data_IF_477852788557
#
_entry.id   IF_477852788557
#
_cell.length_a   1.000
_cell.length_b   1.000
_cell.length_c   1.000
_cell.angle_alpha   90.00
_cell.angle_beta   90.00
_cell.angle_gamma   90.00
#
_symmetry.space_group_name_H-M   'P 1'
#
loop_
_entity.id
_entity.type
_entity.pdbx_description
1 polymer ?
#
# COMPACT_ATOMS: atom_id res chain seq x y z
N UNK A 1 57.00 43.83 -22.75
CA UNK A 1 56.94 42.93 -22.21
C UNK A 1 55.76 41.93 -22.75
N UNK A 2 55.75 40.65 -22.91
CA UNK A 2 54.53 39.58 -23.60
C UNK A 2 55.12 38.38 -23.03
N UNK A 3 54.59 38.01 -21.99
CA UNK A 3 54.65 36.78 -21.06
C UNK A 3 54.41 35.50 -22.24
N UNK A 4 55.60 34.93 -22.50
CA UNK A 4 54.59 33.78 -23.43
C UNK A 4 54.59 32.22 -22.44
N UNK A 5 53.33 32.33 -22.41
CA UNK A 5 52.89 30.71 -21.68
C UNK A 5 52.41 29.88 -23.28
N UNK A 6 53.50 28.82 -23.25
CA UNK A 6 53.08 27.65 -24.12
C UNK A 6 53.81 26.40 -23.46
N UNK A 7 53.06 25.70 -22.55
CA UNK A 7 52.51 24.03 -23.46
C UNK A 7 53.37 23.07 -24.15
N UNK A 8 53.88 22.82 -22.80
CA UNK A 8 54.79 21.27 -22.21
C UNK A 8 53.34 20.29 -23.17
N UNK A 9 53.07 19.53 -24.61
CA UNK A 9 52.14 18.78 -24.73
C UNK A 9 53.34 17.79 -25.15
N UNK A 10 53.70 16.61 -24.27
CA UNK A 10 53.93 15.34 -24.30
C UNK A 10 53.30 14.09 -24.52
N UNK A 11 53.18 14.31 -25.84
CA UNK A 11 52.50 13.13 -26.71
C UNK A 11 53.07 11.34 -25.95
N UNK A 12 52.16 11.06 -25.94
CA UNK A 12 52.21 9.48 -24.94
C UNK A 12 51.02 8.81 -25.62
N UNK A 13 50.60 8.64 -26.98
CA UNK A 13 49.83 7.93 -27.69
C UNK A 13 50.32 6.04 -27.60
N UNK A 14 48.99 5.82 -26.05
CA UNK A 14 49.08 4.10 -26.11
C UNK A 14 47.94 3.93 -26.22
N UNK A 15 47.22 3.17 -27.58
CA UNK A 15 46.68 2.62 -27.98
C UNK A 15 46.40 1.28 -27.63
N UNK A 16 46.03 0.76 -26.87
CA UNK A 16 45.25 -0.61 -26.47
C UNK A 16 43.93 -1.00 -26.32
N UNK A 17 43.50 -1.76 -27.59
CA UNK A 17 42.31 -2.16 -27.66
C UNK A 17 41.80 -3.51 -27.20
N UNK A 18 41.09 -3.44 -26.02
CA UNK A 18 40.22 -4.47 -25.32
C UNK A 18 39.06 -4.86 -26.05
N UNK A 19 39.15 -5.80 -26.65
CA UNK A 19 37.00 -5.95 -26.71
C UNK A 19 36.73 -7.12 -25.44
N UNK A 20 35.48 -6.58 -25.40
CA UNK A 20 34.64 -7.43 -24.44
C UNK A 20 34.05 -7.26 -23.24
N UNK A 21 33.05 -7.36 -23.03
CA UNK A 21 32.15 -7.30 -22.28
C UNK A 21 32.31 -7.37 -20.61
N UNK A 22 31.82 -6.75 -20.10
CA UNK A 22 31.33 -6.93 -18.77
C UNK A 22 30.51 -5.75 -18.00
N UNK A 23 29.37 -5.83 -18.11
CA UNK A 23 28.60 -4.74 -17.07
C UNK A 23 28.91 -5.30 -15.44
N UNK A 24 29.63 -3.96 -14.55
CA UNK A 24 29.08 -4.10 -13.29
C UNK A 24 28.05 -4.34 -12.63
N UNK A 25 27.71 -5.66 -12.59
CA UNK A 25 26.82 -6.03 -11.97
C UNK A 25 27.35 -5.80 -10.79
N UNK A 26 26.50 -4.64 -10.01
CA UNK A 26 26.12 -4.87 -8.56
C UNK A 26 25.50 -5.97 -8.15
N UNK A 27 26.12 -7.03 -7.07
CA UNK A 27 25.54 -8.06 -6.30
C UNK A 27 26.20 -8.14 -5.53
N UNK A 28 26.29 -7.44 -3.99
CA UNK A 28 26.85 -8.33 -2.96
C UNK A 28 25.55 -7.89 -1.92
N UNK A 29 24.41 -8.58 -2.09
CA UNK A 29 23.51 -8.64 -1.09
C UNK A 29 23.94 -8.02 0.55
N UNK A 30 23.28 -7.20 0.62
CA UNK A 30 22.51 -6.80 1.48
C UNK A 30 21.06 -7.01 1.55
N UNK A 31 20.47 -8.33 2.04
CA UNK A 31 18.95 -8.29 1.92
C UNK A 31 18.66 -7.18 2.48
N UNK A 32 17.63 -6.48 1.16
CA UNK A 32 16.70 -5.29 1.73
C UNK A 32 15.82 -6.44 3.39
N UNK A 33 16.60 -5.65 4.07
CA UNK A 33 15.41 -5.67 5.03
C UNK A 33 14.21 -5.36 4.93
N UNK A 34 13.46 -6.10 4.59
CA UNK A 34 12.26 -5.70 4.12
C UNK A 34 11.82 -5.37 5.29
N UNK A 35 11.41 -4.06 5.32
CA UNK A 35 10.67 -3.42 6.40
C UNK A 35 9.40 -3.96 6.84
N UNK A 36 9.01 -5.04 6.69
CA UNK A 36 7.95 -6.11 6.48
C UNK A 36 7.17 -6.53 7.47
N UNK A 37 7.08 -5.06 8.73
CA UNK A 37 6.49 -5.29 9.52
C UNK A 37 5.02 -3.62 9.36
N UNK A 38 4.57 -3.96 9.08
CA UNK A 38 3.40 -2.78 9.01
C UNK A 38 2.69 -2.01 7.33
N UNK A 39 2.83 -2.56 6.09
CA UNK A 39 2.20 -2.74 5.04
C UNK A 39 0.71 -3.41 5.14
N UNK A 40 -0.31 -2.28 5.30
CA UNK A 40 -2.01 -3.27 5.02
C UNK A 40 -2.09 -3.86 3.74
N UNK A 41 -2.29 -5.48 3.76
CA UNK A 41 -2.71 -5.71 2.61
C UNK A 41 -3.83 -5.53 2.11
N UNK A 42 -3.62 -5.10 0.64
CA UNK A 42 -4.60 -5.01 -0.12
C UNK A 42 -5.00 -5.94 -0.94
N UNK A 43 -4.56 -7.53 -1.06
CA UNK A 43 -5.40 -8.26 -2.12
C UNK A 43 -4.83 -9.75 -1.11
N UNK A 44 -5.49 -9.68 -0.21
CA UNK A 44 -5.57 -10.82 0.77
C UNK A 44 -6.10 -12.52 -0.03
N UNK A 45 -5.98 -13.37 0.71
CA UNK A 45 -6.62 -14.90 0.09
C UNK A 45 -7.95 -14.59 0.33
N UNK A 46 -8.61 -13.81 1.56
CA UNK A 46 -10.07 -14.17 1.31
C UNK A 46 -10.35 -12.65 2.35
N UNK A 47 -11.43 -12.17 1.54
CA UNK A 47 -12.17 -11.17 2.57
C UNK A 47 -13.24 -12.11 3.25
N UNK A 48 -13.51 -11.93 4.64
CA UNK A 48 -13.90 -12.23 5.85
C UNK A 48 -14.61 -11.27 6.52
N UNK A 49 -16.29 -11.47 6.44
CA UNK A 49 -17.21 -10.82 6.92
C UNK A 49 -17.76 -10.75 8.46
N UNK A 50 -17.25 -9.90 9.30
CA UNK A 50 -18.39 -10.15 10.46
C UNK A 50 -19.92 -10.06 10.50
N UNK A 51 -20.73 -11.06 11.60
CA UNK A 51 -22.26 -10.85 11.49
C UNK A 51 -22.30 -9.56 11.55
N UNK A 52 -21.95 -8.37 12.01
CA UNK A 52 -22.29 -6.57 12.29
C UNK A 52 -21.63 -6.34 10.59
N UNK A 53 -20.91 -6.35 10.22
CA UNK A 53 -20.23 -5.86 8.44
C UNK A 53 -21.14 -6.40 8.02
N UNK A 54 -22.23 -8.08 7.69
CA UNK A 54 -22.82 -8.31 7.09
C UNK A 54 -24.14 -7.80 7.00
N UNK A 55 -24.47 -7.47 8.07
CA UNK A 55 -25.53 -6.73 8.65
C UNK A 55 -25.87 -5.01 7.56
N UNK A 56 -24.97 -4.72 8.36
CA UNK A 56 -24.89 -3.45 7.75
C UNK A 56 -24.61 -2.89 6.73
N UNK A 57 -23.63 -4.12 5.75
CA UNK A 57 -23.95 -4.05 3.88
C UNK A 57 -25.10 -3.94 3.48
N UNK A 58 -26.07 -5.30 4.21
CA UNK A 58 -27.34 -5.21 3.63
C UNK A 58 -28.26 -3.72 3.88
N UNK A 59 -28.15 -3.40 5.07
CA UNK A 59 -29.20 -2.43 5.77
C UNK A 59 -28.75 -0.58 4.87
N UNK A 60 -27.50 -0.75 4.38
CA UNK A 60 -26.39 0.51 3.75
C UNK A 60 -26.88 0.31 2.10
N UNK A 61 -27.18 -0.59 1.77
CA UNK A 61 -27.21 -1.19 -0.21
C UNK A 61 -25.84 -1.09 -0.41
N UNK A 62 -24.55 -1.92 0.72
CA UNK A 62 -23.32 -1.88 0.32
C UNK A 62 -22.96 -3.34 -0.10
N UNK A 63 -22.57 -3.77 -1.06
CA UNK A 63 -22.14 -5.24 -1.48
C UNK A 63 -20.92 -5.36 -1.44
N UNK A 64 -20.65 -6.18 -2.10
CA UNK A 64 -18.69 -7.23 -1.47
C UNK A 64 -17.99 -6.77 -3.06
N UNK A 65 -18.51 -6.37 -3.88
CA UNK A 65 -17.56 -5.66 -4.79
C UNK A 65 -17.14 -4.03 -4.86
N UNK A 66 -18.36 -3.53 -3.64
CA UNK A 66 -17.58 -2.27 -3.54
C UNK A 66 -16.71 -2.36 -1.79
N UNK A 67 -17.03 -3.34 -1.03
CA UNK A 67 -15.88 -3.49 -0.08
C UNK A 67 -14.72 -3.49 -0.46
N UNK A 68 -14.32 -4.61 -1.53
CA UNK A 68 -13.47 -5.01 -2.91
C UNK A 68 -12.26 -3.58 -3.38
N UNK A 69 -13.83 -2.67 -4.28
CA UNK A 69 -12.96 -2.03 -4.67
C UNK A 69 -12.64 -0.66 -3.05
N UNK A 70 -13.12 -0.61 -2.13
CA UNK A 70 -12.55 0.17 -1.37
C UNK A 70 -11.02 -0.33 -0.28
N UNK A 71 -10.91 -2.08 -0.48
CA UNK A 71 -9.90 -2.30 -0.54
C UNK A 71 -8.95 -2.07 -0.87
N UNK A 72 -9.19 -2.27 -2.34
CA UNK A 72 -8.36 -1.94 -3.58
C UNK A 72 -7.09 -0.43 -3.45
N UNK A 73 -8.40 0.29 -3.79
CA UNK A 73 -8.55 2.16 -3.73
C UNK A 73 -8.42 2.71 -2.85
N UNK A 74 -9.31 2.60 -1.84
CA UNK A 74 -9.40 3.38 -0.74
C UNK A 74 -8.61 4.03 0.37
N UNK A 75 -8.38 4.95 0.67
CA UNK A 75 -7.28 6.15 1.66
C UNK A 75 -7.27 5.45 3.03
N UNK A 76 -6.23 5.26 3.56
CA UNK A 76 -6.17 4.56 5.02
C UNK A 76 -5.90 5.94 5.55
N UNK A 77 -7.40 6.07 6.45
CA UNK A 77 -8.12 7.08 7.37
C UNK A 77 -7.19 6.51 8.63
N UNK A 78 -5.79 7.26 8.86
CA UNK A 78 -4.95 6.50 10.40
C UNK A 78 -5.64 7.27 11.59
N UNK A 79 -6.68 8.80 11.55
CA UNK A 79 -7.41 8.98 12.46
C UNK A 79 -8.47 8.67 13.03
N UNK A 80 -8.76 7.71 12.18
CA UNK A 80 -10.07 6.50 12.61
C UNK A 80 -9.48 5.14 12.33
N UNK A 81 -8.42 4.74 12.79
CA UNK A 81 -8.29 3.55 12.58
C UNK A 81 -7.40 3.16 14.00
N UNK A 82 -7.46 1.86 14.59
CA UNK A 82 -6.81 1.61 15.78
C UNK A 82 -5.81 0.55 15.68
N UNK A 83 -4.20 1.10 15.62
CA UNK A 83 -3.10 0.46 15.15
C UNK A 83 -2.51 0.15 15.87
N UNK A 84 -2.65 0.36 17.42
CA UNK A 84 -1.68 0.55 18.28
C UNK A 84 -1.01 -0.99 19.19
N UNK A 85 -2.13 -2.00 18.75
CA UNK A 85 -1.91 -3.15 19.25
C UNK A 85 -0.70 -4.28 18.28
N UNK A 86 0.20 -4.50 19.01
CA UNK A 86 1.34 -5.36 18.35
C UNK A 86 0.56 -6.78 17.37
N UNK A 87 -0.55 -7.01 18.01
CA UNK A 87 -1.02 -8.21 17.28
C UNK A 87 -1.42 -7.79 16.08
N UNK A 88 -1.02 -8.03 14.68
CA UNK A 88 -2.00 -7.57 13.13
C UNK A 88 -3.47 -8.18 13.61
N UNK A 89 -3.87 -9.10 13.94
CA UNK A 89 -4.99 -9.54 14.02
C UNK A 89 -6.35 -9.15 15.21
N UNK A 90 -5.67 -7.64 15.34
CA UNK A 90 -6.46 -7.06 16.42
C UNK A 90 -6.38 -5.16 16.00
N UNK A 91 -5.70 -5.22 14.93
CA UNK A 91 -5.41 -3.89 14.66
C UNK A 91 -6.84 -3.71 13.71
N UNK A 92 -7.45 -2.17 13.24
CA UNK A 92 -8.21 -2.17 12.79
C UNK A 92 -7.83 -0.84 11.79
N UNK A 93 -8.16 -0.69 10.18
CA UNK A 93 -7.70 0.15 9.71
C UNK A 93 -9.34 0.53 8.89
N UNK A 94 -9.30 2.01 8.74
CA UNK A 94 -10.29 2.55 8.75
C UNK A 94 -9.91 2.95 6.98
N UNK A 95 -10.67 2.44 6.17
CA UNK A 95 -10.10 2.88 4.34
C UNK A 95 -11.87 3.47 4.24
N UNK A 96 -11.78 4.59 3.48
CA UNK A 96 -12.22 5.64 2.88
C UNK A 96 -12.37 5.85 1.34
N UNK A 97 -13.24 5.98 0.84
CA UNK A 97 -13.20 6.19 -0.54
C UNK A 97 -15.02 5.69 -1.19
N UNK A 98 -14.76 6.48 -2.53
CA UNK A 98 -16.35 6.50 -3.37
C UNK A 98 -16.19 5.08 -3.99
N UNK A 99 -17.60 4.74 -4.25
CA UNK A 99 -18.04 3.63 -4.11
C UNK A 99 -18.62 3.59 -5.80
N UNK A 100 -18.23 2.26 -6.85
CA UNK A 100 -19.31 2.69 -8.48
C UNK A 100 -20.41 3.12 -8.30
N UNK A 101 -21.30 3.38 -6.80
CA UNK A 101 -22.64 3.98 -7.15
C UNK A 101 -22.64 5.31 -6.00
N UNK A 102 -20.94 5.73 -6.62
CA UNK A 102 -21.06 7.40 -5.90
C UNK A 102 -21.46 7.54 -4.50
N UNK A 103 -21.44 6.40 -3.24
CA UNK A 103 -21.66 6.44 -2.45
C UNK A 103 -20.51 6.75 -1.69
N UNK A 104 -19.91 7.81 -0.96
CA UNK A 104 -18.94 7.50 0.19
C UNK A 104 -19.02 6.99 1.36
N UNK A 105 -18.13 6.01 1.40
CA UNK A 105 -17.99 4.78 2.57
C UNK A 105 -16.85 4.89 3.27
N UNK A 106 -16.95 4.40 4.39
CA UNK A 106 -16.02 3.92 4.93
C UNK A 106 -16.31 2.43 5.86
N UNK A 107 -15.00 1.89 5.53
CA UNK A 107 -15.01 0.29 6.06
C UNK A 107 -13.77 0.17 6.62
N UNK A 108 -14.24 -0.87 7.79
CA UNK A 108 -12.82 -1.17 8.86
C UNK A 108 -12.75 -2.35 8.47
N UNK A 109 -11.21 -2.72 8.24
CA UNK A 109 -11.06 -4.17 7.56
C UNK A 109 -10.16 -4.36 9.06
N UNK A 110 -9.37 -5.54 9.39
CA UNK A 110 -8.85 -5.88 10.64
C UNK A 110 -8.02 -6.92 9.88
N UNK A 111 -6.73 -7.26 9.48
CA UNK A 111 -5.80 -7.94 9.05
C UNK A 111 -5.71 -8.95 9.50
N UNK A 112 -5.84 -10.33 9.83
CA UNK A 112 -5.37 -11.67 10.55
C UNK A 112 -4.76 -12.66 9.07
N UNK A 113 -4.01 -13.06 9.65
CA UNK A 113 -2.75 -13.62 8.53
C UNK A 113 -2.81 -13.39 7.16
N UNK A 114 -3.31 -14.33 6.22
CA UNK A 114 -3.60 -13.70 4.75
C UNK A 114 -5.28 -13.30 4.41
N UNK A 115 -5.64 -13.01 5.60
CA UNK A 115 -7.02 -12.56 4.98
C UNK A 115 -7.14 -11.56 5.87
N UNK A 116 -8.57 -10.50 5.11
CA UNK A 116 -9.23 -9.54 5.50
C UNK A 116 -10.12 -9.70 6.13
N UNK A 117 -10.28 -9.11 7.87
CA UNK A 117 -11.67 -9.76 7.97
C UNK A 117 -12.35 -7.86 7.97
N UNK A 118 -13.92 -7.84 7.32
CA UNK A 118 -14.42 -6.57 7.66
C UNK A 118 -15.29 -6.44 8.51
N UNK A 119 -14.75 -5.83 9.40
CA UNK A 119 -15.50 -5.38 11.08
C UNK A 119 -17.11 -4.73 10.44
N UNK A 120 -17.08 -3.74 9.99
CA UNK A 120 -17.97 -2.93 9.39
C UNK A 120 -18.24 -2.11 8.60
N UNK A 121 -19.09 -1.72 8.09
CA UNK A 121 -19.41 -0.82 6.56
C UNK A 121 -20.35 0.04 7.00
N UNK A 122 -19.63 1.41 6.71
CA UNK A 122 -20.39 2.57 7.42
C UNK A 122 -20.44 3.76 6.09
N UNK A 123 -21.83 3.94 5.49
CA UNK A 123 -21.98 4.87 4.78
C UNK A 123 -21.73 6.33 5.01
N UNK A 124 -21.06 7.41 4.66
CA UNK A 124 -21.08 8.48 5.23
C UNK A 124 -21.53 9.93 5.10
N UNK A 125 -22.30 9.27 3.58
CA UNK A 125 -23.68 10.37 3.78
C UNK A 125 -24.93 10.73 3.94
N UNK A 126 -25.06 9.01 4.19
CA UNK A 126 -26.22 8.82 4.80
C UNK A 126 -26.51 7.94 6.26
N UNK A 127 -27.49 8.29 7.25
CA UNK A 127 -27.39 8.04 8.73
C UNK A 127 -29.18 7.28 7.98
N UNK A 128 -28.71 5.57 8.38
CA UNK A 128 -29.64 4.41 8.34
C UNK A 128 -29.96 3.60 9.52
N UNK A 129 -31.38 4.00 9.83
CA UNK A 129 -31.91 3.41 11.08
C UNK A 129 -31.67 1.83 10.73
N UNK A 130 -30.47 1.65 11.24
CA UNK A 130 -30.25 -0.25 11.08
C UNK A 130 -30.26 -0.79 12.91
N UNK A 131 -31.29 -1.76 13.29
CA UNK A 131 -30.97 -2.59 14.39
C UNK A 131 -30.19 -3.56 13.98
N UNK A 132 -28.53 -3.40 13.82
CA UNK A 132 -27.93 -4.68 13.80
C UNK A 132 -26.67 -4.24 15.58
N UNK A 133 -27.19 -5.70 15.15
CA UNK A 133 -26.56 -6.28 16.90
C UNK A 133 -24.97 -6.91 16.18
#
# INVERSE_FOLDING_TARGET
MMSFRALLFLLSITLALSAGCGNLTQSADIQSFDTKENTFNRNPDRIIFTKHGRCRMHCRSIDSLEVDEILKKGDINYAKSNITSTNPCRKKYALEGKTRDNQQVRIIFSPCKDNQTVVTVIDMDTDWACDCK
#
